data_IF_942531081349
#
_entry.id   IF_942531081349
#
_cell.length_a   1.000
_cell.length_b   1.000
_cell.length_c   1.000
_cell.angle_alpha   90.00
_cell.angle_beta   90.00
_cell.angle_gamma   90.00
#
_symmetry.space_group_name_H-M   'P 1'
#
loop_
_entity.id
_entity.type
_entity.pdbx_description
1 polymer ?
#
# COMPACT_ATOMS: atom_id res chain seq x y z
N UNK A 1 8.92 14.16 -6.91
CA UNK A 1 8.67 13.24 -5.42
C UNK A 1 9.64 14.02 -4.83
N UNK A 2 9.07 14.71 -3.75
CA UNK A 2 9.90 15.23 -2.65
C UNK A 2 9.89 14.41 -1.35
N UNK A 3 11.34 13.69 -1.43
CA UNK A 3 11.36 12.44 -0.62
C UNK A 3 11.78 13.03 0.74
N UNK A 4 11.66 14.31 1.30
CA UNK A 4 11.75 15.28 2.62
C UNK A 4 10.68 15.35 3.29
N UNK A 5 9.84 15.19 2.34
CA UNK A 5 8.38 15.31 2.89
C UNK A 5 8.10 14.10 3.22
N UNK A 6 8.17 13.32 2.39
CA UNK A 6 7.38 11.85 2.20
C UNK A 6 8.39 11.72 3.65
N UNK A 7 9.65 11.44 3.98
CA UNK A 7 10.68 10.75 4.93
C UNK A 7 9.74 11.39 6.32
N UNK A 8 9.62 12.49 6.33
CA UNK A 8 8.67 13.62 7.42
C UNK A 8 7.36 12.76 8.02
N UNK A 9 6.69 12.72 6.97
CA UNK A 9 5.19 11.61 6.99
C UNK A 9 5.79 10.45 7.58
N UNK A 10 7.00 9.63 7.51
CA UNK A 10 6.78 8.58 8.13
C UNK A 10 7.06 8.43 9.31
N UNK A 11 7.54 9.44 9.70
CA UNK A 11 7.72 9.70 11.45
C UNK A 11 6.75 10.32 12.41
N UNK A 12 5.54 11.08 11.47
CA UNK A 12 4.45 11.41 11.68
C UNK A 12 3.33 10.40 12.64
N UNK A 13 2.41 10.47 13.28
CA UNK A 13 1.28 9.73 14.23
C UNK A 13 0.90 9.22 13.21
N UNK A 14 0.49 9.59 11.97
CA UNK A 14 -0.24 9.09 10.68
C UNK A 14 0.61 8.29 10.03
N UNK A 15 1.67 8.76 9.40
CA UNK A 15 3.03 7.99 8.62
C UNK A 15 2.96 6.22 10.28
N UNK A 16 2.94 6.44 11.26
CA UNK A 16 3.36 5.44 11.98
C UNK A 16 1.87 4.50 12.42
N UNK A 17 0.57 4.75 12.77
CA UNK A 17 -1.05 4.16 12.26
C UNK A 17 -0.55 3.43 11.14
N UNK A 18 -0.07 3.84 10.13
CA UNK A 18 -0.56 3.24 8.94
C UNK A 18 0.26 1.80 8.35
N UNK A 19 1.69 1.77 8.89
CA UNK A 19 2.54 1.00 9.41
C UNK A 19 1.71 0.04 10.42
N UNK A 20 1.57 0.48 11.47
CA UNK A 20 0.70 -0.43 12.73
C UNK A 20 0.09 -1.08 12.00
N UNK A 21 -1.01 -0.66 11.07
CA UNK A 21 -1.74 -1.23 11.00
C UNK A 21 -1.98 -2.30 9.87
N UNK A 22 -0.80 -1.92 8.69
CA UNK A 22 -0.45 -2.60 7.53
C UNK A 22 0.29 -3.85 8.37
N UNK A 23 1.20 -3.76 9.65
CA UNK A 23 2.38 -5.08 9.86
C UNK A 23 0.88 -5.98 10.48
N UNK A 24 -0.05 -5.39 11.44
CA UNK A 24 -0.91 -6.32 11.78
C UNK A 24 -2.02 -7.15 10.78
N UNK A 25 -2.08 -6.76 9.41
CA UNK A 25 -2.76 -7.76 8.46
C UNK A 25 -1.44 -8.05 7.71
N UNK A 26 -0.26 -8.22 8.03
CA UNK A 26 1.00 -8.97 7.28
C UNK A 26 1.36 -10.11 8.64
N UNK A 27 1.04 -9.94 9.63
CA UNK A 27 1.30 -10.53 10.69
C UNK A 27 1.72 -12.10 10.63
N UNK A 28 0.74 -13.20 9.75
CA UNK A 28 0.76 -14.27 9.64
C UNK A 28 1.76 -14.48 8.06
N UNK A 29 2.69 -13.72 7.65
CA UNK A 29 3.04 -13.84 6.52
C UNK A 29 4.89 -14.23 7.09
N UNK A 30 4.99 -15.64 7.20
CA UNK A 30 6.16 -16.33 7.52
C UNK A 30 6.61 -17.69 6.78
N UNK A 31 7.65 -17.57 6.08
CA UNK A 31 8.45 -18.98 5.72
C UNK A 31 8.13 -19.14 4.08
N UNK A 32 8.14 -17.92 3.70
CA UNK A 32 7.73 -17.44 2.21
C UNK A 32 8.64 -16.77 1.39
N UNK A 33 9.24 -16.81 0.23
CA UNK A 33 9.79 -16.27 -0.71
C UNK A 33 8.73 -14.85 -1.06
N UNK A 34 9.22 -13.89 -0.87
CA UNK A 34 8.70 -12.19 -1.18
C UNK A 34 9.50 -11.67 -2.16
N UNK A 35 8.52 -10.92 -2.67
CA UNK A 35 9.24 -9.54 -3.89
C UNK A 35 8.30 -8.65 -3.51
N UNK A 36 9.44 -7.35 -2.65
CA UNK A 36 8.59 -5.96 -2.08
C UNK A 36 8.93 -4.99 -3.34
N UNK A 37 7.78 -4.63 -4.40
CA UNK A 37 8.02 -4.01 -5.58
C UNK A 37 7.75 -2.80 -4.93
N UNK A 38 8.21 -1.90 -5.53
CA UNK A 38 8.52 -0.23 -5.16
C UNK A 38 8.40 -0.59 -3.38
N UNK A 39 9.39 -0.92 -3.34
CA UNK A 39 9.85 -0.98 -1.68
C UNK A 39 9.92 -0.01 -0.82
N UNK A 40 10.53 1.33 -1.42
CA UNK A 40 10.62 2.69 -1.30
C UNK A 40 11.84 2.86 -0.15
N UNK A 41 11.94 3.15 1.09
CA UNK A 41 12.58 2.85 2.17
C UNK A 41 12.85 1.72 2.71
N UNK A 42 12.19 0.59 2.26
CA UNK A 42 12.50 -0.54 2.58
C UNK A 42 11.67 -1.28 4.12
N UNK A 43 10.78 -0.17 4.55
CA UNK A 43 10.28 -0.19 5.37
C UNK A 43 9.11 -1.53 5.53
N UNK A 44 8.52 -2.18 4.53
CA UNK A 44 7.80 -3.56 4.21
C UNK A 44 9.07 -4.45 3.80
N UNK A 45 9.91 -4.64 3.26
CA UNK A 45 10.77 -5.46 3.59
C UNK A 45 11.81 -5.83 4.17
N UNK A 46 12.03 -4.58 5.06
CA UNK A 46 12.47 -5.40 6.47
C UNK A 46 11.58 -6.13 7.67
N UNK A 47 10.49 -5.27 7.27
CA UNK A 47 9.51 -6.27 8.37
C UNK A 47 9.31 -7.38 8.04
N UNK A 48 8.87 -7.93 6.75
CA UNK A 48 9.03 -9.11 6.25
C UNK A 48 10.27 -9.98 6.50
N UNK A 49 11.52 -9.23 6.31
CA UNK A 49 12.82 -9.98 6.02
C UNK A 49 13.05 -10.76 7.69
N UNK A 50 12.17 -10.23 8.80
CA UNK A 50 12.50 -10.99 10.06
C UNK A 50 12.10 -12.54 10.18
N UNK A 51 11.35 -12.77 9.34
CA UNK A 51 10.90 -14.30 8.73
C UNK A 51 10.51 -15.06 7.26
N UNK A 52 11.14 -14.02 6.74
CA UNK A 52 10.61 -14.38 4.97
C UNK A 52 12.45 -14.07 4.34
N UNK A 53 12.17 -14.86 3.30
CA UNK A 53 13.75 -14.50 1.96
C UNK A 53 12.55 -13.13 1.46
N UNK A 54 13.02 -11.44 1.39
CA UNK A 54 12.59 -11.14 0.87
C UNK A 54 13.59 -10.58 -0.20
N UNK A 55 13.09 -9.98 -1.63
CA UNK A 55 14.05 -9.56 -2.53
C UNK A 55 12.81 -7.95 -2.66
N UNK A 56 13.57 -7.00 -2.23
CA UNK A 56 12.91 -5.92 -2.43
C UNK A 56 13.28 -5.10 -3.76
N UNK A 57 12.48 -4.34 -4.46
CA UNK A 57 13.10 -3.88 -5.94
C UNK A 57 12.60 -1.82 -5.61
N UNK A 58 13.11 -1.03 -5.94
CA UNK A 58 13.14 0.16 -5.78
C UNK A 58 13.75 0.77 -6.87
N UNK A 59 13.38 2.25 -8.06
CA UNK A 59 13.98 2.98 -8.87
C UNK A 59 14.39 3.53 -8.09
N UNK A 60 14.65 4.45 -6.62
CA UNK A 60 14.80 5.64 -7.09
C UNK A 60 16.21 4.77 -6.15
N UNK A 61 17.19 5.34 -6.31
CA UNK A 61 18.46 5.09 -5.64
C UNK A 61 18.42 5.82 -4.41
N UNK A 62 18.05 7.19 -4.40
CA UNK A 62 18.32 7.65 -2.71
C UNK A 62 17.32 7.02 -1.57
N UNK A 63 16.18 6.54 -2.12
CA UNK A 63 15.32 5.97 -0.95
C UNK A 63 16.31 4.05 -0.95
N UNK A 64 16.71 4.00 -1.53
CA UNK A 64 18.18 2.86 -1.56
C UNK A 64 19.01 2.87 -0.35
N UNK A 65 19.15 3.90 -0.69
CA UNK A 65 20.59 4.33 0.52
C UNK A 65 20.43 4.89 1.59
N UNK A 66 18.91 5.43 1.61
CA UNK A 66 18.34 5.50 3.08
C UNK A 66 17.50 4.43 3.43
N UNK A 67 17.29 3.26 3.21
CA UNK A 67 16.57 2.33 3.47
C UNK A 67 16.24 1.97 5.07
N UNK A 68 15.54 1.06 5.80
CA UNK A 68 15.65 0.65 6.76
C UNK A 68 15.90 -0.94 6.29
N UNK A 69 17.07 -1.33 7.08
CA UNK A 69 17.75 -2.39 6.66
C UNK A 69 18.63 -3.37 8.45
N UNK A 70 17.73 -3.45 9.34
CA UNK A 70 17.53 -3.73 10.78
C UNK A 70 18.09 -5.31 10.53
N UNK A 71 16.93 -6.02 9.61
CA UNK A 71 16.55 -7.43 9.18
C UNK A 71 17.68 -7.45 7.49
N UNK A 72 17.99 -8.65 7.61
CA UNK A 72 18.91 -8.83 5.70
C UNK A 72 17.63 -9.12 4.62
N UNK A 73 18.27 -8.86 3.81
CA UNK A 73 17.38 -8.74 2.23
C UNK A 73 17.96 -7.89 1.73
N UNK A 74 17.56 -8.62 0.10
CA UNK A 74 18.06 -8.65 -1.28
C UNK A 74 17.47 -7.58 -1.68
N UNK A 75 18.44 -6.30 -2.08
CA UNK A 75 17.84 -4.63 -2.45
C UNK A 75 18.51 -4.83 -3.76
N UNK A 76 17.45 -4.04 -4.96
CA UNK A 76 17.83 -4.39 -6.40
C UNK A 76 17.43 -2.81 -6.77
N UNK A 77 18.10 -1.94 -7.51
CA UNK A 77 17.55 -0.97 -8.04
C UNK A 77 16.91 -1.14 -10.09
N UNK A 78 15.80 -0.61 -9.80
CA UNK A 78 15.29 -0.76 -10.78
C UNK A 78 13.81 -0.61 -10.61
N UNK A 79 12.70 -1.19 -12.03
CA UNK A 79 11.20 -1.40 -12.09
C UNK A 79 11.03 -2.72 -12.50
N UNK A 80 9.96 -2.00 -13.32
CA UNK A 80 9.04 -3.43 -14.16
C UNK A 80 9.95 -4.52 -14.80
N UNK A 81 11.57 -3.48 -15.92
CA UNK A 81 12.43 -3.92 -16.54
C UNK A 81 13.25 -5.34 -15.60
N UNK A 82 14.09 -4.99 -14.14
CA UNK A 82 14.63 -6.23 -13.70
C UNK A 82 13.45 -6.97 -13.47
N UNK A 83 12.46 -7.14 -13.35
CA UNK A 83 11.34 -8.45 -13.20
C UNK A 83 11.51 -9.50 -14.45
N UNK A 84 12.56 -9.02 -15.65
CA UNK A 84 13.00 -10.02 -16.43
C UNK A 84 13.81 -10.91 -16.18
N UNK A 85 14.51 -10.81 -14.71
CA UNK A 85 15.72 -11.69 -14.77
C UNK A 85 15.13 -12.57 -13.76
N UNK A 86 13.76 -12.96 -13.07
CA UNK A 86 13.31 -13.62 -12.13
C UNK A 86 12.71 -14.88 -13.34
N UNK A 87 13.08 -15.97 -12.79
CA UNK A 87 11.82 -16.93 -13.35
C UNK A 87 10.56 -16.88 -13.08
N UNK A 88 9.88 -17.55 -13.71
CA UNK A 88 8.24 -17.58 -13.80
C UNK A 88 8.25 -18.75 -12.41
N UNK A 89 7.14 -18.55 -11.69
CA UNK A 89 6.64 -18.97 -10.42
C UNK A 89 7.63 -18.97 -9.54
N UNK A 90 8.43 -18.01 -9.17
CA UNK A 90 9.65 -17.91 -8.10
C UNK A 90 9.23 -17.33 -6.79
N UNK A 91 7.96 -16.58 -6.89
CA UNK A 91 7.73 -15.60 -5.63
C UNK A 91 6.08 -16.58 -4.82
N UNK A 92 6.36 -16.81 -3.53
CA UNK A 92 5.00 -17.06 -2.70
C UNK A 92 4.07 -16.16 -2.62
N UNK A 93 4.98 -14.80 -2.29
CA UNK A 93 4.18 -13.49 -2.37
C UNK A 93 4.72 -12.74 -3.20
N UNK A 94 4.14 -11.46 -3.89
CA UNK A 94 4.49 -10.30 -3.84
C UNK A 94 3.70 -9.15 -3.24
N UNK A 95 4.60 -8.04 -2.82
CA UNK A 95 3.57 -6.97 -2.07
C UNK A 95 4.04 -5.59 -3.16
N UNK A 96 2.96 -4.98 -3.17
CA UNK A 96 2.73 -3.92 -4.27
C UNK A 96 1.74 -2.73 -3.69
N UNK A 97 2.88 -1.65 -2.78
CA UNK A 97 2.04 -1.06 -2.12
C UNK A 97 2.22 0.81 -2.50
N UNK A 98 1.51 0.96 -2.63
CA UNK A 98 1.27 2.66 -3.55
C UNK A 98 2.36 2.48 -4.43
N UNK A 99 1.74 1.57 -5.30
CA UNK A 99 2.39 1.95 -6.44
C UNK A 99 1.60 2.23 -7.94
N UNK A 100 0.70 0.93 -7.75
CA UNK A 100 0.20 1.20 -9.44
C UNK A 100 -0.87 2.25 -9.84
N UNK A 101 -1.21 3.27 -8.83
CA UNK A 101 -1.65 4.37 -8.85
C UNK A 101 -0.83 5.32 -9.51
N UNK A 102 0.76 5.43 -9.74
CA UNK A 102 1.46 6.10 -10.06
C UNK A 102 2.20 5.77 -11.53
N UNK A 103 1.50 4.48 -11.91
CA UNK A 103 2.17 3.91 -13.75
C UNK A 103 1.02 4.51 -14.48
N UNK A 104 1.46 4.86 -15.78
CA UNK A 104 1.11 4.97 -16.43
C UNK A 104 0.33 4.01 -17.02
N UNK A 105 0.63 2.48 -17.16
CA UNK A 105 -0.46 1.33 -17.42
C UNK A 105 -0.12 0.39 -16.22
N UNK A 106 -1.26 -0.04 -15.50
CA UNK A 106 -1.42 -0.98 -14.72
C UNK A 106 -1.11 -3.04 -15.62
N UNK A 107 -1.15 -2.71 -16.70
CA UNK A 107 -1.39 -4.23 -17.32
C UNK A 107 0.28 -4.88 -17.43
N UNK A 108 0.95 -4.33 -17.60
CA UNK A 108 2.28 -4.61 -17.67
C UNK A 108 2.45 -5.18 -15.99
N UNK A 109 2.61 -5.02 -15.38
CA UNK A 109 2.88 -4.89 -13.72
C UNK A 109 2.09 -6.46 -13.69
N UNK A 110 0.58 -6.31 -13.47
CA UNK A 110 -0.18 -7.60 -13.37
C UNK A 110 0.28 -8.86 -14.35
N UNK A 111 0.51 -8.52 -15.50
CA UNK A 111 1.08 -9.87 -16.21
C UNK A 111 2.42 -10.32 -15.64
N UNK A 112 3.63 -8.96 -15.14
CA UNK A 112 4.23 -9.55 -14.84
C UNK A 112 4.53 -10.65 -13.45
N UNK A 113 3.61 -9.80 -12.24
CA UNK A 113 2.97 -10.35 -11.24
C UNK A 113 2.65 -11.74 -11.33
N UNK A 114 1.86 -11.53 -12.50
CA UNK A 114 0.95 -13.37 -12.58
C UNK A 114 2.02 -14.12 -13.35
N UNK A 115 2.79 -13.55 -13.61
CA UNK A 115 4.19 -14.75 -13.95
C UNK A 115 4.96 -14.67 -13.17
N UNK A 116 5.41 -14.27 -12.41
CA UNK A 116 6.09 -14.19 -10.93
C UNK A 116 5.73 -15.71 -10.05
N UNK A 117 4.38 -14.89 -9.59
CA UNK A 117 4.06 -15.63 -8.62
C UNK A 117 3.58 -17.34 -8.66
N UNK A 118 4.17 -18.05 -8.21
CA UNK A 118 3.65 -19.58 -7.82
C UNK A 118 2.13 -19.95 -8.15
N UNK A 119 1.49 -21.10 -8.40
CA UNK A 119 0.53 -21.24 -8.62
C UNK A 119 -0.33 -21.18 -6.78
N UNK A 120 -1.49 -20.56 -6.68
CA UNK A 120 -1.45 -20.32 -5.08
C UNK A 120 -1.31 -19.37 -4.61
N UNK A 121 0.21 -18.23 -5.26
CA UNK A 121 0.74 -17.64 -4.52
C UNK A 121 0.15 -16.43 -4.45
N UNK A 122 0.31 -15.51 -3.17
CA UNK A 122 -0.40 -14.28 -3.21
C UNK A 122 0.20 -13.46 -3.78
N UNK A 123 -0.89 -11.97 -4.04
CA UNK A 123 -0.46 -10.63 -4.53
C UNK A 123 -0.99 -9.71 -3.73
N UNK A 124 -0.25 -9.34 -2.85
CA UNK A 124 -0.76 -8.07 -1.61
C UNK A 124 -0.84 -6.68 -2.37
N UNK A 125 -1.77 -5.82 -2.25
CA UNK A 125 -1.86 -4.68 -2.82
C UNK A 125 -2.32 -3.25 -2.05
N UNK A 126 -1.74 -2.44 -1.72
CA UNK A 126 -2.24 -1.40 -1.28
C UNK A 126 -2.76 -0.84 -2.08
N UNK A 127 -3.60 0.57 -2.37
CA UNK A 127 -4.04 1.47 -2.95
C UNK A 127 -4.75 2.55 -1.99
N UNK A 128 -4.70 3.91 -2.99
CA UNK A 128 -5.57 4.34 -2.19
C UNK A 128 -7.16 4.69 -2.52
N UNK A 129 -8.17 4.76 -1.28
CA UNK A 129 -9.07 4.60 -1.78
C UNK A 129 -10.03 5.99 -2.20
N UNK A 130 -10.65 5.78 -2.95
CA UNK A 130 -11.93 6.57 -3.63
C UNK A 130 -12.46 7.59 -2.88
N UNK A 131 -13.22 6.35 -2.11
CA UNK A 131 -14.25 6.85 -1.55
C UNK A 131 -13.88 7.61 0.17
N UNK A 132 -12.79 6.47 0.93
CA UNK A 132 -12.38 7.02 1.67
C UNK A 132 -11.11 9.01 1.39
N UNK A 133 -10.76 8.87 0.03
CA UNK A 133 -10.69 10.59 -0.08
C UNK A 133 -11.32 11.60 -0.46
N UNK A 134 -13.02 11.13 -0.86
CA UNK A 134 -13.75 12.35 -0.88
C UNK A 134 -14.52 12.48 0.65
N UNK A 135 -14.55 11.68 1.55
CA UNK A 135 -15.02 11.59 3.04
C UNK A 135 -13.78 12.38 3.95
N UNK A 136 -12.85 12.30 3.03
CA UNK A 136 -11.32 13.38 3.65
C UNK A 136 -11.61 14.64 3.55
N UNK A 137 -12.26 14.41 2.20
CA UNK A 137 -12.24 15.97 1.97
C UNK A 137 -12.83 16.16 1.74
N UNK A 138 -14.30 16.03 1.94
CA UNK A 138 -15.07 16.77 2.66
C UNK A 138 -15.42 17.06 4.40
N UNK A 139 -14.84 16.17 5.21
CA UNK A 139 -14.76 16.30 6.27
C UNK A 139 -13.73 16.90 7.31
N UNK A 140 -12.58 16.52 6.51
CA UNK A 140 -10.94 17.14 7.51
C UNK A 140 -10.50 18.35 6.51
N UNK A 141 -10.70 18.55 4.87
CA UNK A 141 -10.63 19.57 4.17
C UNK A 141 -11.54 20.84 4.00
N UNK A 142 -12.48 20.11 4.39
CA UNK A 142 -13.55 20.92 3.80
C UNK A 142 -14.29 22.12 3.25
N UNK A 143 -13.39 20.80 1.98
CA UNK A 143 -13.02 21.61 0.49
C UNK A 143 -14.13 20.86 0.04
N UNK A 144 -15.81 21.14 -0.54
CA UNK A 144 -17.25 20.73 -1.15
C UNK A 144 -16.53 21.10 -2.85
N UNK A 145 -16.37 21.51 -3.22
CA UNK A 145 -15.67 21.83 -4.37
C UNK A 145 -14.67 20.68 -4.89
N UNK A 146 -13.57 20.71 -4.46
CA UNK A 146 -12.93 19.24 -4.82
C UNK A 146 -13.71 17.62 -4.27
N UNK A 147 -14.11 17.96 -3.47
CA UNK A 147 -14.73 16.62 -3.31
C UNK A 147 -16.07 16.16 -4.31
N UNK A 148 -16.50 17.20 -4.69
CA UNK A 148 -17.79 17.68 -6.15
C UNK A 148 -16.97 16.78 -7.27
N UNK A 149 -15.61 17.37 -7.73
CA UNK A 149 -14.65 17.12 -8.84
C UNK A 149 -14.54 15.53 -8.94
N UNK A 150 -13.86 15.24 -7.75
CA UNK A 150 -13.39 13.68 -7.29
C UNK A 150 -14.83 12.39 -7.24
N UNK A 151 -16.31 12.98 -7.30
CA UNK A 151 -17.10 12.44 -7.48
C UNK A 151 -17.39 12.12 -8.65
N UNK A 152 -16.60 13.11 -9.43
CA UNK A 152 -16.96 13.41 -11.29
C UNK A 152 -15.73 12.13 -12.35
N UNK A 153 -14.54 11.62 -10.67
CA UNK A 153 -13.65 10.97 -11.62
C UNK A 153 -12.71 11.61 -11.68
N UNK A 154 -12.57 13.00 -11.16
CA UNK A 154 -11.39 13.59 -11.58
C UNK A 154 -10.39 13.44 -10.64
N UNK A 155 -8.94 12.98 -11.38
CA UNK A 155 -7.79 12.77 -10.57
C UNK A 155 -7.44 13.78 -9.39
N UNK A 156 -6.72 12.94 -8.75
CA UNK A 156 -5.93 14.43 -7.51
C UNK A 156 -4.60 14.32 -7.45
N UNK A 157 -4.14 15.36 -6.87
CA UNK A 157 -2.56 15.16 -6.66
C UNK A 157 -2.14 14.65 -5.38
N UNK A 158 -1.74 14.07 -4.95
CA UNK A 158 -0.89 13.65 -3.65
C UNK A 158 0.28 14.70 -3.19
N UNK A 159 0.23 15.01 -1.97
CA UNK A 159 1.42 16.04 -1.23
C UNK A 159 2.62 15.74 -1.90
N UNK A 160 3.15 14.41 -1.55
CA UNK A 160 4.48 13.86 -1.72
C UNK A 160 4.92 12.98 -3.01
N UNK A 161 3.61 12.56 -3.47
CA UNK A 161 4.42 11.19 -5.06
C UNK A 161 3.41 11.82 -6.19
N UNK A 162 3.12 13.23 -6.01
CA UNK A 162 2.11 13.71 -7.64
C UNK A 162 0.50 12.94 -8.27
N UNK A 163 0.38 13.25 -9.12
CA UNK A 163 -0.46 12.91 -9.80
C UNK A 163 -0.90 11.11 -9.58
N UNK A 164 -1.72 10.68 -8.79
CA UNK A 164 -2.77 9.55 -8.50
C UNK A 164 -3.65 9.03 -9.69
N UNK A 165 -3.81 7.85 -10.18
CA UNK A 165 -4.54 7.48 -10.85
C UNK A 165 -5.07 6.41 -10.18
N UNK A 166 -6.95 6.76 -10.79
CA UNK A 166 -7.64 5.69 -9.97
C UNK A 166 -8.36 4.31 -10.89
N UNK A 167 -8.22 3.24 -10.04
CA UNK A 167 -8.83 2.07 -10.90
C UNK A 167 -9.82 1.32 -9.67
N UNK A 168 -10.60 0.77 -10.51
CA UNK A 168 -11.18 -0.26 -9.60
C UNK A 168 -10.62 -1.90 -9.42
N UNK A 169 -9.88 -2.36 -8.23
CA UNK A 169 -9.27 -3.46 -8.08
C UNK A 169 -10.05 -5.00 -9.30
N UNK A 170 -11.28 -4.49 -8.65
CA UNK A 170 -11.88 -5.56 -9.67
C UNK A 170 -12.02 -5.50 -11.02
N UNK A 171 -11.84 -4.66 -11.80
CA UNK A 171 -12.03 -4.01 -12.91
C UNK A 171 -10.59 -4.55 -13.90
N UNK A 172 -9.15 -4.37 -12.92
CA UNK A 172 -8.56 -4.11 -13.43
C UNK A 172 -7.91 -5.67 -13.62
N UNK A 173 -7.96 -6.34 -12.36
CA UNK A 173 -7.42 -7.84 -12.69
C UNK A 173 -8.43 -9.09 -13.46
N UNK A 174 -9.36 -8.72 -13.95
CA UNK A 174 -10.29 -9.24 -14.44
C UNK A 174 -9.20 -10.09 -15.89
N UNK A 175 -8.52 -9.60 -16.79
CA UNK A 175 -7.65 -10.43 -17.54
C UNK A 175 -6.79 -10.74 -16.96
N UNK A 176 -6.68 -10.96 -15.99
CA UNK A 176 -6.06 -12.35 -15.03
C UNK A 176 -6.11 -13.04 -14.62
N UNK A 177 -4.90 -14.37 -14.33
CA UNK A 177 -5.66 -16.01 -13.28
C UNK A 177 -5.56 -14.94 -11.63
N UNK A 178 -6.29 -14.08 -11.87
CA UNK A 178 -5.97 -13.26 -10.35
C UNK A 178 -7.71 -13.92 -9.40
N UNK A 179 -8.26 -14.09 -8.31
CA UNK A 179 -9.11 -13.80 -7.26
C UNK A 179 -8.71 -12.98 -6.37
N UNK A 180 -10.04 -11.93 -5.71
CA UNK A 180 -9.91 -11.67 -4.88
C UNK A 180 -10.29 -12.32 -3.70
N UNK A 181 -9.55 -12.89 -2.56
CA UNK A 181 -9.73 -13.47 -1.40
C UNK A 181 -9.73 -12.77 -0.18
N UNK A 182 -9.72 -11.21 -0.50
CA UNK A 182 -10.72 -10.31 0.69
C UNK A 182 -10.02 -9.16 0.48
N UNK A 183 -10.27 -7.67 1.20
CA UNK A 183 -10.04 -6.31 1.47
C UNK A 183 -10.09 -5.95 2.76
N UNK A 184 -8.95 -4.97 3.23
CA UNK A 184 -9.28 -4.58 4.48
C UNK A 184 -8.93 -3.05 4.13
N UNK A 185 -9.50 -2.79 5.57
CA UNK A 185 -9.44 -0.92 5.46
C UNK A 185 -7.79 -0.55 6.18
N UNK A 186 -7.40 0.28 5.65
CA UNK A 186 -5.95 1.16 6.57
C UNK A 186 -6.56 2.48 6.60
N UNK A 187 -6.53 2.94 7.92
CA UNK A 187 -6.84 4.56 8.02
C UNK A 187 -7.95 4.77 7.97
N UNK A 188 -9.14 4.21 8.79
CA UNK A 188 -10.57 4.62 8.79
C UNK A 188 -10.94 5.97 9.30
N UNK A 189 -11.31 5.95 10.87
CA UNK A 189 -11.05 7.21 11.45
C UNK A 189 -10.29 8.28 11.38
N UNK A 190 -9.08 7.60 11.49
CA UNK A 190 -7.80 8.68 11.35
C UNK A 190 -7.95 9.96 10.67
N UNK A 191 -8.25 9.91 9.08
CA UNK A 191 -8.37 10.80 8.45
C UNK A 191 -9.45 11.64 8.33
N UNK A 192 -10.52 11.73 9.46
CA UNK A 192 -11.25 12.21 9.83
C UNK A 192 -11.55 12.96 10.75
N UNK A 193 -10.69 12.84 11.86
CA UNK A 193 -10.59 13.83 13.07
C UNK A 193 -9.53 14.38 12.26
N UNK A 194 -9.32 15.74 13.24
CA UNK A 194 -8.61 16.83 13.35
C UNK A 194 -7.41 16.73 13.79
N UNK A 195 -6.12 17.56 13.58
CA UNK A 195 -5.05 17.10 14.00
C UNK A 195 -4.56 17.51 15.07
N UNK A 196 -5.10 18.33 16.06
CA UNK A 196 -5.38 18.81 17.40
C UNK A 196 -5.81 17.27 18.23
N UNK A 197 -6.62 16.73 18.88
CA UNK A 197 -6.62 15.70 18.84
C UNK A 197 -5.64 13.82 18.97
N UNK A 198 -4.44 14.53 18.10
CA UNK A 198 -4.08 13.45 17.63
C UNK A 198 -2.53 13.32 18.51
N UNK A 199 -2.20 14.19 18.81
CA UNK A 199 -1.22 15.01 20.36
C UNK A 199 -1.38 14.31 21.85
N UNK A 200 -2.74 13.71 21.79
CA UNK A 200 -3.42 13.47 23.07
C UNK A 200 -2.79 12.10 23.82
N UNK A 201 -2.59 12.33 25.09
CA UNK A 201 -1.61 10.81 25.31
C UNK A 201 -2.93 9.65 25.26
N UNK A 202 -2.17 8.94 24.55
CA UNK A 202 -2.96 7.16 24.71
C UNK A 202 -3.75 7.50 23.11
N UNK A 203 -3.69 8.75 22.78
CA UNK A 203 -4.52 8.73 21.15
C UNK A 203 -4.23 7.82 19.86
N UNK A 204 -3.18 7.28 19.89
CA UNK A 204 -2.13 6.35 18.80
C UNK A 204 -2.65 4.96 19.72
N UNK A 205 -2.52 4.77 20.38
CA UNK A 205 -3.01 3.17 21.21
C UNK A 205 -4.45 2.66 20.80
N UNK A 206 -5.45 3.98 21.59
CA UNK A 206 -6.91 3.83 21.17
C UNK A 206 -7.54 3.97 19.90
N UNK A 207 -6.92 4.66 18.94
CA UNK A 207 -7.01 4.71 17.55
C UNK A 207 -6.81 3.63 16.59
N UNK A 208 -5.32 2.72 17.24
CA UNK A 208 -4.76 1.58 16.42
C UNK A 208 -5.97 0.23 16.71
N UNK A 209 -6.38 0.38 18.12
CA UNK A 209 -7.37 -0.78 18.60
C UNK A 209 -8.86 -0.35 18.01
N UNK A 210 -9.40 0.50 17.67
CA UNK A 210 -10.34 0.79 16.95
C UNK A 210 -10.19 0.45 15.35
N UNK A 211 -9.39 0.83 14.81
CA UNK A 211 -8.17 0.96 13.36
C UNK A 211 -8.67 -0.37 13.34
N UNK A 212 -8.12 -1.44 14.41
CA UNK A 212 -7.85 -2.76 13.97
C UNK A 212 -9.73 -3.89 14.33
N UNK A 213 -10.49 -3.28 14.80
CA UNK A 213 -11.43 -4.02 15.13
C UNK A 213 -12.91 -3.81 14.31
N UNK A 214 -12.30 -2.61 12.78
CA UNK A 214 -13.28 -2.70 11.89
C UNK A 214 -12.41 -2.74 10.85
N UNK A 215 -10.93 -2.87 10.69
CA UNK A 215 -10.32 -2.79 9.65
C UNK A 215 -11.04 -4.06 8.35
N UNK A 216 -11.75 -5.04 8.57
CA UNK A 216 -12.17 -5.99 7.70
C UNK A 216 -13.71 -5.99 7.88
N UNK A 217 -14.48 -4.82 8.23
CA UNK A 217 -16.16 -4.66 8.16
C UNK A 217 -16.39 -3.52 7.59
N UNK A 218 -17.22 -4.36 6.40
CA UNK A 218 -18.36 -3.22 5.79
C UNK A 218 -19.26 -2.59 7.05
N UNK A 219 -19.47 -1.35 6.93
CA UNK A 219 -19.00 -0.33 5.83
C UNK A 219 -17.87 -0.02 6.16
N UNK A 220 -16.89 -0.08 7.53
CA UNK A 220 -16.08 0.74 8.03
C UNK A 220 -14.79 0.76 6.79
N UNK A 221 -14.31 -0.36 6.40
CA UNK A 221 -13.53 -0.35 5.40
C UNK A 221 -13.62 0.06 3.79
N UNK A 222 -14.90 0.35 3.93
CA UNK A 222 -15.22 0.95 2.20
C UNK A 222 -15.18 2.19 2.67
N UNK A 223 -14.68 2.91 3.67
CA UNK A 223 -14.65 4.70 3.79
C UNK A 223 -12.90 5.22 3.98
N UNK A 224 -12.34 3.54 4.61
CA UNK A 224 -10.67 3.99 4.74
C UNK A 224 -9.88 4.61 3.62
N UNK A 225 -8.78 4.74 4.29
CA UNK A 225 -8.21 5.98 3.21
C UNK A 225 -7.21 5.35 2.37
N UNK A 226 -7.25 4.01 2.59
CA UNK A 226 -6.47 2.68 1.90
C UNK A 226 -7.18 1.70 1.86
N UNK A 227 -7.19 1.00 0.67
CA UNK A 227 -7.76 -0.16 0.25
C UNK A 227 -6.43 -1.56 0.71
N UNK A 228 -6.35 -1.95 1.53
CA UNK A 228 -5.46 -3.67 1.09
C UNK A 228 -5.97 -4.84 0.58
N UNK A 229 -6.05 -4.95 -0.70
CA UNK A 229 -6.12 -6.35 -1.33
C UNK A 229 -5.29 -7.43 -1.15
N UNK A 230 -6.10 -8.66 -0.47
CA UNK A 230 -5.07 -10.06 -1.22
C UNK A 230 -6.04 -10.58 -2.30
N UNK A 231 -5.16 -11.06 -3.02
CA UNK A 231 -5.38 -11.45 -4.47
C UNK A 231 -4.89 -13.36 -4.28
N UNK A 232 -5.32 -14.10 -4.90
CA UNK A 232 -4.33 -15.72 -5.20
C UNK A 232 -4.52 -15.93 -6.51
N UNK A 233 -3.27 -16.19 -6.78
CA UNK A 233 -3.00 -16.61 -8.26
C UNK A 233 -3.63 -17.95 -8.68
N UNK A 234 -4.45 -18.63 -9.64
CA UNK A 234 -5.38 -19.42 -10.00
C UNK A 234 -4.19 -20.72 -10.29
#
# INVERSE_FOLDING_TARGET
>A
MDLQAYKNHLEEPWGKIYYDILFDQLKNVEGLKVLDFGSGFGIVANHLAEKNQVTALEPNMEMIIHRKRTNSYEQLQGSLEVLEIFKDESFDLIICHNVLEYVEAIDPYLMAFSRLLKKGGKLSIVKHNHVGRIMHTVIFENDIKKARELLLGKDYLTHSMGQANYYEMPEVIKPYPFDILDFQGIRIFYGLQPNDVKTDPGWRENMLEMELAVNNQSPYRDIAAFQHYWLVKK
#
